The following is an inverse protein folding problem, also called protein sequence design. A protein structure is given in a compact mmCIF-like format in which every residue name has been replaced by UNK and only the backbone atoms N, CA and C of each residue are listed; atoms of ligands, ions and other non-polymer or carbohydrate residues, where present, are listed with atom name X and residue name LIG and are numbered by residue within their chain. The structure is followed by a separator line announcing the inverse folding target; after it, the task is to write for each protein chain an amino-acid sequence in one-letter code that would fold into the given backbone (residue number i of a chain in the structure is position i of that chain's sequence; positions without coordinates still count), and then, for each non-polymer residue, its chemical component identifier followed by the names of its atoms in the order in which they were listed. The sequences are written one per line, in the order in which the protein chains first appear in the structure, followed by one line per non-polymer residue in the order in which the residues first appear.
data_IF_989673857562
#
_entry.id   IF_989673857562
#
_cell.length_a   1.000
_cell.length_b   1.000
_cell.length_c   1.000
_cell.angle_alpha   90.00
_cell.angle_beta   90.00
_cell.angle_gamma   90.00
#
_symmetry.space_group_name_H-M   'P 1'
#
loop_
_entity.id
_entity.type
_entity.pdbx_description
1 polymer ?
#
# COMPACT_ATOMS: atom_id res chain seq x y z
N UNK A 1 -1.69 -68.22 27.44
CA UNK A 1 -2.31 -66.98 28.19
C UNK A 1 -0.70 -66.65 28.73
N UNK A 2 -1.11 -65.05 28.18
CA UNK A 2 -0.19 -64.84 28.66
C UNK A 2 0.02 -64.01 30.32
N UNK A 3 1.06 -64.12 31.16
CA UNK A 3 0.69 -63.33 32.51
C UNK A 3 0.98 -62.14 32.77
N UNK A 4 1.24 -61.22 31.65
CA UNK A 4 1.71 -60.28 31.07
C UNK A 4 0.55 -59.16 30.83
N UNK A 5 -0.82 -59.55 29.95
CA UNK A 5 -1.96 -59.08 29.89
C UNK A 5 -2.84 -58.75 31.32
N UNK A 6 -2.61 -59.22 32.38
CA UNK A 6 -3.48 -59.00 33.42
C UNK A 6 -2.89 -57.66 34.21
N UNK A 7 -1.58 -57.27 34.05
CA UNK A 7 -0.88 -55.98 34.71
C UNK A 7 -1.28 -54.80 33.98
N UNK A 8 -1.40 -54.82 32.66
CA UNK A 8 -1.46 -53.46 31.93
C UNK A 8 -2.41 -53.28 31.36
N UNK A 9 -3.56 -53.89 32.07
CA UNK A 9 -4.99 -53.24 31.76
C UNK A 9 -5.04 -51.62 31.14
N UNK A 10 -6.04 -51.55 29.78
CA UNK A 10 -6.38 -50.38 29.59
C UNK A 10 -6.03 -48.83 29.74
N UNK A 11 -6.30 -48.40 28.57
CA UNK A 11 -6.74 -47.21 28.21
C UNK A 11 -5.34 -46.63 27.48
N UNK A 12 -4.99 -46.37 25.92
CA UNK A 12 -4.47 -45.65 25.32
C UNK A 12 -5.03 -44.21 25.50
N UNK A 13 -3.54 -43.72 26.12
CA UNK A 13 -3.22 -41.97 26.73
C UNK A 13 -3.07 -40.99 25.43
N UNK A 14 -3.60 -40.91 24.57
CA UNK A 14 -3.14 -39.87 24.20
C UNK A 14 -2.26 -38.52 24.77
N UNK A 15 -0.89 -38.79 25.00
CA UNK A 15 -0.22 -38.00 25.57
C UNK A 15 -0.22 -36.61 25.50
N UNK A 16 -0.83 -36.11 26.74
CA UNK A 16 -1.43 -34.98 26.64
C UNK A 16 -0.14 -34.33 26.80
N UNK A 17 0.10 -33.43 25.63
CA UNK A 17 1.42 -32.33 25.94
C UNK A 17 1.56 -31.29 27.14
N UNK A 18 2.76 -31.80 27.67
CA UNK A 18 3.44 -31.43 28.59
C UNK A 18 3.74 -29.68 28.34
N UNK A 19 3.07 -29.02 27.74
CA UNK A 19 3.49 -27.35 26.95
C UNK A 19 2.47 -26.14 27.28
N UNK A 20 3.70 -26.01 28.30
CA UNK A 20 2.72 -24.06 28.23
C UNK A 20 2.17 -23.51 26.88
N UNK A 21 1.43 -22.76 27.27
CA UNK A 21 1.08 -21.75 25.97
C UNK A 21 1.89 -21.19 24.76
N UNK A 22 1.95 -20.48 23.54
CA UNK A 22 2.58 -19.46 23.24
C UNK A 22 2.11 -18.39 23.91
N UNK A 23 3.15 -17.32 23.11
CA UNK A 23 3.24 -16.03 23.63
C UNK A 23 2.80 -15.56 22.43
N UNK A 24 2.28 -14.56 21.56
CA UNK A 24 2.10 -14.01 20.94
C UNK A 24 2.85 -12.76 20.58
N UNK A 25 3.67 -11.80 20.15
CA UNK A 25 4.50 -10.39 20.33
C UNK A 25 4.17 -9.86 18.64
N UNK A 26 3.57 -8.56 18.73
CA UNK A 26 3.83 -7.74 17.48
C UNK A 26 5.12 -6.54 17.77
N UNK A 27 5.84 -6.92 16.58
CA UNK A 27 6.79 -6.39 16.97
C UNK A 27 7.15 -5.08 15.57
N UNK A 28 6.60 -3.64 15.90
CA UNK A 28 6.71 -2.89 14.99
C UNK A 28 7.87 -2.31 14.36
N UNK A 29 8.16 -2.42 12.95
CA UNK A 29 9.24 -2.22 12.06
C UNK A 29 9.11 -1.28 10.94
N UNK A 30 10.04 -0.51 10.58
CA UNK A 30 10.05 0.54 9.19
C UNK A 30 10.21 -0.26 8.23
N UNK A 31 10.41 0.61 7.31
CA UNK A 31 11.61 0.30 5.74
C UNK A 31 12.48 0.19 6.11
N UNK A 32 13.04 0.90 6.68
CA UNK A 32 14.63 0.87 6.97
C UNK A 32 15.34 0.15 7.67
N UNK A 33 14.67 -0.58 9.14
CA UNK A 33 14.47 -2.04 9.58
C UNK A 33 14.71 -2.78 8.35
N UNK A 34 14.10 -3.08 7.72
CA UNK A 34 13.58 -4.26 7.42
C UNK A 34 14.23 -4.31 5.79
N UNK A 35 14.97 -2.87 5.26
CA UNK A 35 15.66 -3.31 4.26
C UNK A 35 17.43 -2.96 4.60
N UNK A 36 17.83 -2.42 5.98
CA UNK A 36 19.14 -2.30 6.59
C UNK A 36 19.43 -3.56 7.35
N UNK A 37 18.29 -4.08 8.42
CA UNK A 37 18.17 -5.02 9.54
C UNK A 37 18.48 -4.39 10.32
N UNK A 38 17.77 -4.84 11.84
CA UNK A 38 17.66 -4.21 13.22
C UNK A 38 18.04 -4.92 14.02
N UNK A 39 18.05 -4.57 14.91
CA UNK A 39 18.31 -5.66 16.59
C UNK A 39 17.29 -4.73 17.20
N UNK A 40 16.31 -5.15 17.70
CA UNK A 40 14.99 -4.34 18.96
C UNK A 40 15.29 -5.27 20.18
N UNK A 41 15.47 -4.65 21.62
CA UNK A 41 14.87 -5.36 22.46
C UNK A 41 13.46 -5.27 22.29
N UNK A 42 13.17 -7.03 22.82
CA UNK A 42 11.48 -6.71 23.15
C UNK A 42 11.82 -6.67 25.16
N UNK A 43 10.43 -6.08 25.53
CA UNK A 43 10.33 -6.50 26.83
C UNK A 43 9.92 -7.47 27.49
N UNK A 44 10.61 -8.69 27.12
CA UNK A 44 11.09 -10.35 27.34
C UNK A 44 12.54 -9.67 27.94
N UNK A 45 12.89 -10.13 29.00
CA UNK A 45 14.01 -10.01 29.46
C UNK A 45 15.00 -10.41 28.73
N UNK A 46 15.39 -10.53 27.31
CA UNK A 46 16.43 -11.26 26.23
C UNK A 46 15.87 -10.42 25.07
N UNK A 47 17.25 -9.24 24.75
CA UNK A 47 18.12 -9.41 23.49
C UNK A 47 17.61 -10.16 22.52
N UNK A 48 16.75 -10.03 21.58
CA UNK A 48 16.69 -10.88 20.25
C UNK A 48 17.51 -10.02 18.92
N UNK A 49 18.30 -10.77 18.66
CA UNK A 49 19.14 -10.19 17.60
C UNK A 49 18.28 -10.65 16.19
N UNK A 50 17.36 -9.70 15.24
CA UNK A 50 17.01 -10.36 14.21
C UNK A 50 18.20 -10.12 13.04
N UNK A 51 18.42 -10.80 13.02
CA UNK A 51 20.23 -10.87 12.05
C UNK A 51 19.45 -11.44 10.51
N UNK A 52 18.42 -12.01 10.38
CA UNK A 52 17.04 -12.25 9.64
C UNK A 52 16.23 -11.74 9.32
N UNK A 53 15.95 -10.21 9.50
CA UNK A 53 14.78 -9.30 9.41
C UNK A 53 14.75 -9.02 7.98
N UNK A 54 16.15 -8.77 7.59
CA UNK A 54 16.36 -8.23 5.76
C UNK A 54 15.25 -8.69 4.88
N UNK A 55 14.68 -7.98 4.53
CA UNK A 55 13.53 -8.65 3.13
C UNK A 55 12.72 -9.50 3.21
N UNK A 56 12.33 -9.38 5.50
CA UNK A 56 11.25 -9.84 5.57
C UNK A 56 9.86 -9.42 5.24
N UNK A 57 8.67 -10.24 5.32
CA UNK A 57 7.38 -9.67 5.13
C UNK A 57 6.72 -8.86 6.09
N UNK A 58 5.57 -8.13 5.44
CA UNK A 58 4.76 -7.74 6.49
C UNK A 58 4.34 -8.86 6.85
N UNK A 59 3.40 -9.27 8.38
CA UNK A 59 3.29 -9.87 8.97
C UNK A 59 3.76 -11.44 9.16
N UNK A 60 5.16 -11.34 8.74
CA UNK A 60 5.84 -12.66 8.79
C UNK A 60 6.24 -13.11 10.12
N UNK A 61 5.98 -14.62 10.83
CA UNK A 61 6.28 -14.70 11.49
C UNK A 61 7.64 -15.34 12.23
N UNK A 62 8.40 -15.39 13.63
CA UNK A 62 9.45 -15.25 13.76
C UNK A 62 9.06 -16.38 14.92
N UNK A 63 9.29 -17.28 15.11
CA UNK A 63 9.03 -18.83 15.84
C UNK A 63 10.48 -18.73 16.94
N UNK A 64 10.25 -18.73 18.51
CA UNK A 64 11.44 -18.97 19.43
C UNK A 64 10.78 -20.11 19.92
N UNK A 65 11.35 -21.27 20.21
CA UNK A 65 10.95 -22.50 20.42
C UNK A 65 10.93 -22.66 22.53
N UNK A 66 10.41 -22.71 22.93
CA UNK A 66 10.14 -22.94 24.69
C UNK A 66 10.60 -21.71 25.07
N UNK A 67 10.72 -20.70 24.68
CA UNK A 67 10.97 -19.34 24.89
C UNK A 67 9.82 -18.41 25.82
N UNK A 68 8.90 -19.24 25.50
CA UNK A 68 7.52 -18.67 26.26
C UNK A 68 7.30 -18.77 27.60
N UNK A 69 6.25 -18.24 28.47
CA UNK A 69 6.43 -18.45 30.10
C UNK A 69 6.46 -19.95 30.92
N UNK A 70 7.49 -19.87 31.55
CA UNK A 70 7.48 -21.06 32.58
C UNK A 70 6.68 -21.37 33.44
N UNK A 71 5.66 -22.59 33.31
CA UNK A 71 5.03 -22.92 34.27
C UNK A 71 5.70 -24.47 35.45
N UNK A 72 5.47 -24.57 36.27
CA UNK A 72 5.84 -25.87 37.22
C UNK A 72 5.34 -26.94 36.59
N UNK A 73 6.36 -28.75 36.36
CA UNK A 73 5.91 -29.37 35.48
C UNK A 73 5.27 -29.20 34.01
N UNK A 74 5.30 -28.06 33.53
CA UNK A 74 5.07 -28.14 32.11
C UNK A 74 6.67 -27.30 31.49
N UNK A 75 6.87 -27.62 29.81
CA UNK A 75 7.41 -27.58 28.78
C UNK A 75 6.99 -26.15 28.64
N UNK A 76 8.01 -25.30 28.69
CA UNK A 76 7.62 -23.83 27.89
C UNK A 76 6.64 -23.97 26.45
N UNK A 77 6.07 -22.77 26.01
CA UNK A 77 5.76 -22.35 24.84
C UNK A 77 6.25 -22.31 23.92
N UNK A 78 6.07 -21.78 22.64
CA UNK A 78 6.53 -20.79 21.64
C UNK A 78 6.74 -19.52 21.90
N UNK A 79 7.63 -18.80 21.53
CA UNK A 79 7.17 -17.07 21.78
C UNK A 79 7.29 -17.16 19.82
N UNK A 80 6.31 -16.58 19.80
CA UNK A 80 5.82 -15.83 18.41
C UNK A 80 5.46 -14.30 18.19
N UNK A 81 7.00 -14.09 17.27
CA UNK A 81 7.25 -12.35 17.10
C UNK A 81 6.27 -12.34 15.23
N UNK A 82 5.36 -11.60 15.14
CA UNK A 82 4.47 -11.07 14.39
C UNK A 82 5.30 -9.75 13.88
N UNK A 83 5.81 -9.41 12.81
CA UNK A 83 6.42 -8.22 11.88
C UNK A 83 5.01 -7.25 11.83
N UNK A 84 4.96 -6.29 12.31
CA UNK A 84 3.93 -4.80 11.58
C UNK A 84 5.00 -4.35 11.19
N UNK A 85 4.36 -4.01 9.98
CA UNK A 85 5.37 -3.31 9.08
C UNK A 85 4.40 -1.51 9.25
N UNK A 86 5.47 -0.56 9.56
CA UNK A 86 4.60 0.68 9.58
C UNK A 86 4.75 1.35 8.06
N UNK A 87 3.57 2.25 8.05
CA UNK A 87 3.93 2.90 6.64
C UNK A 87 4.95 3.80 6.54
N UNK A 88 5.51 4.29 5.53
CA UNK A 88 6.76 5.22 5.68
C UNK A 88 5.64 6.40 3.90
N UNK A 89 6.59 7.58 4.90
CA UNK A 89 5.76 8.84 4.25
C UNK A 89 6.19 8.49 2.89
N UNK A 90 7.49 8.12 2.25
CA UNK A 90 8.08 8.70 1.08
C UNK A 90 7.55 7.55 -0.12
N UNK A 91 7.83 6.02 -0.06
CA UNK A 91 7.88 4.66 0.01
C UNK A 91 6.57 3.60 0.13
N UNK A 92 6.15 3.29 -0.49
CA UNK A 92 5.23 2.18 -0.40
C UNK A 92 5.71 0.82 -1.17
N UNK A 93 6.05 -0.07 -0.02
CA UNK A 93 6.46 -1.58 -0.48
C UNK A 93 4.77 -2.03 -1.28
N UNK A 94 5.66 -3.19 -2.09
CA UNK A 94 5.04 -3.68 -2.77
C UNK A 94 5.22 -5.21 -2.94
N UNK A 95 5.32 -5.94 -2.22
CA UNK A 95 6.26 -7.47 -1.96
C UNK A 95 7.80 -7.27 -2.29
N UNK A 96 8.69 -7.35 -2.75
CA UNK A 96 9.87 -7.16 -2.70
C UNK A 96 10.46 -5.20 -3.65
N UNK A 97 9.53 -5.08 -4.10
CA UNK A 97 9.11 -3.69 -4.90
C UNK A 97 8.84 -2.30 -3.99
N UNK A 98 9.30 -1.07 -4.30
CA UNK A 98 9.17 0.30 -3.69
C UNK A 98 8.61 0.56 -4.57
N UNK A 99 7.41 1.37 -4.35
CA UNK A 99 6.62 2.33 -5.16
C UNK A 99 7.10 3.86 -4.46
N UNK A 100 7.49 4.78 -5.25
CA UNK A 100 7.53 6.38 -4.65
C UNK A 100 6.55 7.10 -5.76
N UNK A 101 5.92 7.95 -5.32
CA UNK A 101 4.98 8.85 -5.62
C UNK A 101 6.21 10.15 -6.16
N UNK A 102 6.54 10.31 -7.78
CA UNK A 102 7.02 11.29 -8.04
C UNK A 102 6.39 12.58 -8.82
N UNK A 103 6.37 13.82 -7.74
CA UNK A 103 5.68 15.14 -8.48
C UNK A 103 7.08 15.52 -9.86
N UNK A 104 6.60 15.80 -11.08
CA UNK A 104 7.19 16.32 -11.78
C UNK A 104 6.73 17.70 -12.30
N UNK A 105 7.15 18.78 -13.05
CA UNK A 105 6.28 20.18 -13.15
C UNK A 105 6.11 19.23 -15.46
N UNK A 106 5.25 19.94 -15.54
CA UNK A 106 4.45 19.97 -16.80
C UNK A 106 5.73 19.93 -17.99
N UNK A 107 6.66 21.03 -17.57
CA UNK A 107 8.13 21.16 -18.19
C UNK A 107 9.15 19.80 -18.61
N UNK A 108 9.40 19.53 -17.07
CA UNK A 108 10.02 18.80 -16.63
C UNK A 108 9.85 17.74 -17.41
N UNK A 109 8.08 16.97 -17.42
CA UNK A 109 7.70 15.77 -18.19
C UNK A 109 7.59 15.88 -19.70
N UNK A 110 7.89 17.04 -20.00
CA UNK A 110 8.31 16.91 -21.37
C UNK A 110 9.52 17.21 -21.98
N UNK A 111 10.49 17.91 -21.49
CA UNK A 111 12.01 18.74 -21.72
C UNK A 111 12.68 17.50 -21.28
N UNK A 112 12.37 16.94 -20.55
CA UNK A 112 13.41 15.52 -19.83
C UNK A 112 13.71 16.33 -18.54
N UNK A 113 14.37 15.61 -17.27
CA UNK A 113 14.76 16.30 -16.05
C UNK A 113 15.74 15.51 -15.59
N UNK A 114 16.44 16.29 -14.56
CA UNK A 114 16.92 15.26 -13.35
C UNK A 114 16.67 15.34 -11.97
N UNK A 115 16.29 14.13 -11.33
CA UNK A 115 15.63 14.67 -9.78
C UNK A 115 16.43 13.27 -8.93
N UNK A 116 17.01 13.89 -7.56
CA UNK A 116 17.58 13.16 -6.82
C UNK A 116 16.40 12.84 -6.12
N UNK A 117 16.69 11.29 -5.29
CA UNK A 117 16.29 10.03 -4.79
C UNK A 117 16.73 9.88 -3.78
N UNK A 118 16.46 9.91 -2.34
CA UNK A 118 17.24 9.61 -1.17
C UNK A 118 16.81 7.59 -0.91
N UNK A 119 17.64 6.75 -1.18
CA UNK A 119 17.23 5.46 -0.58
C UNK A 119 17.17 4.97 0.59
N UNK A 120 16.29 3.98 1.08
CA UNK A 120 16.28 3.56 2.35
C UNK A 120 17.39 3.26 3.30
N UNK A 121 19.00 3.12 2.20
CA UNK A 121 20.22 3.04 2.82
C UNK A 121 21.25 4.33 2.69
N UNK A 122 20.19 5.17 2.52
CA UNK A 122 20.34 6.87 2.66
C UNK A 122 21.60 6.68 1.31
N UNK A 123 21.69 6.27 0.33
CA UNK A 123 22.41 6.48 -1.47
C UNK A 123 21.53 7.70 -1.60
N UNK A 124 21.94 8.60 -2.62
CA UNK A 124 21.47 9.07 -3.46
C UNK A 124 20.94 8.71 -4.62
N UNK A 125 20.56 8.54 -5.58
CA UNK A 125 20.54 7.96 -7.16
C UNK A 125 19.41 9.37 -7.34
N UNK A 126 20.19 9.37 -8.98
CA UNK A 126 20.00 10.50 -9.57
C UNK A 126 19.03 9.80 -10.99
N UNK A 127 17.86 10.04 -11.04
CA UNK A 127 16.57 9.45 -12.04
C UNK A 127 16.94 10.55 -12.93
N UNK A 128 16.94 10.08 -13.96
CA UNK A 128 17.38 10.92 -15.22
C UNK A 128 16.46 10.69 -16.15
N UNK A 129 15.04 11.49 -16.48
CA UNK A 129 14.57 11.64 -17.99
C UNK A 129 14.81 12.08 -19.12
N UNK A 130 15.27 11.84 -20.42
CA UNK A 130 16.29 12.94 -21.31
C UNK A 130 15.35 13.21 -21.92
N UNK A 131 15.50 14.31 -22.61
CA UNK A 131 14.76 15.19 -23.49
C UNK A 131 14.42 14.51 -25.03
N UNK A 132 13.14 14.68 -25.07
CA UNK A 132 12.29 14.11 -25.88
C UNK A 132 11.37 12.92 -25.60
N UNK A 133 11.91 12.48 -24.52
CA UNK A 133 10.70 11.02 -23.79
C UNK A 133 9.54 11.89 -23.04
N UNK A 134 8.54 11.88 -22.97
CA UNK A 134 7.14 12.08 -22.79
C UNK A 134 7.36 11.46 -21.75
N UNK A 135 6.81 12.02 -20.55
CA UNK A 135 5.88 11.44 -19.03
C UNK A 135 5.18 11.85 -19.16
N UNK A 136 3.81 11.00 -19.32
CA UNK A 136 1.95 11.42 -18.42
C UNK A 136 1.93 11.47 -17.25
N UNK A 137 0.90 11.61 -16.70
CA UNK A 137 0.67 11.79 -15.63
C UNK A 137 0.03 10.37 -15.20
N UNK A 138 0.28 10.04 -14.33
CA UNK A 138 0.41 8.65 -13.65
C UNK A 138 0.91 7.11 -14.53
N UNK A 139 2.21 7.70 -14.96
CA UNK A 139 3.07 7.14 -16.10
C UNK A 139 4.03 6.27 -14.70
N UNK A 140 3.93 4.80 -14.82
CA UNK A 140 5.21 4.08 -14.30
C UNK A 140 6.28 4.08 -15.25
N UNK A 141 7.56 3.88 -14.03
CA UNK A 141 8.88 3.31 -14.60
C UNK A 141 9.90 2.85 -13.59
N UNK A 142 10.39 1.98 -14.04
CA UNK A 142 11.09 1.45 -12.81
C UNK A 142 12.75 2.08 -12.90
N UNK A 143 13.61 1.45 -11.53
CA UNK A 143 14.69 1.07 -11.64
C UNK A 143 14.89 -0.02 -10.74
N UNK A 144 15.90 -0.79 -11.84
CA UNK A 144 15.95 -2.25 -11.60
C UNK A 144 16.92 -2.20 -10.51
N UNK A 145 16.90 -3.27 -9.44
CA UNK A 145 17.79 -3.62 -8.20
C UNK A 145 17.93 -2.58 -7.29
N UNK A 146 16.51 -1.52 -6.99
CA UNK A 146 16.51 -0.39 -6.06
C UNK A 146 15.63 -0.73 -4.89
N UNK A 147 15.05 -1.94 -4.98
CA UNK A 147 13.92 -2.41 -4.26
C UNK A 147 13.94 -2.97 -2.54
N UNK A 148 13.30 -3.62 -1.92
CA UNK A 148 13.53 -4.48 -1.22
C UNK A 148 14.69 -5.45 -1.44
N UNK A 149 15.11 -5.64 -0.31
CA UNK A 149 16.35 -7.22 -0.24
C UNK A 149 15.08 -8.29 -0.10
N UNK A 150 15.66 -9.22 -0.94
CA UNK A 150 14.86 -10.51 -0.73
C UNK A 150 15.20 -11.50 0.29
N UNK A 151 14.21 -11.81 0.98
CA UNK A 151 14.72 -12.99 1.97
C UNK A 151 15.31 -14.16 1.98
N UNK A 152 16.64 -14.42 2.39
CA UNK A 152 17.11 -15.60 1.90
C UNK A 152 17.90 -15.19 0.75
N UNK A 153 17.93 -13.93 -0.26
CA UNK A 153 18.84 -13.97 -1.25
C UNK A 153 19.63 -12.62 -0.81
N UNK A 154 20.74 -12.52 -0.43
CA UNK A 154 21.15 -11.45 0.31
C UNK A 154 21.75 -10.61 -0.93
N UNK A 155 21.91 -11.37 -1.90
CA UNK A 155 22.39 -10.33 -3.35
C UNK A 155 21.73 -10.06 -4.40
N UNK A 156 19.90 -10.23 -3.78
CA UNK A 156 19.13 -10.20 -5.11
C UNK A 156 17.80 -8.87 -4.27
N UNK A 157 17.79 -7.87 -4.69
CA UNK A 157 16.97 -6.70 -4.67
C UNK A 157 15.66 -6.65 -5.77
N UNK A 158 14.91 -6.31 -5.39
CA UNK A 158 13.82 -5.80 -6.19
C UNK A 158 13.69 -4.41 -6.78
N UNK A 159 12.38 -4.15 -7.70
CA UNK A 159 13.17 -2.57 -8.23
C UNK A 159 11.96 -1.39 -7.90
N UNK A 160 12.99 -0.77 -7.70
CA UNK A 160 12.03 1.02 -7.40
C UNK A 160 11.19 1.40 -8.56
N UNK A 161 9.72 1.42 -8.08
CA UNK A 161 9.03 1.81 -9.34
C UNK A 161 8.47 3.35 -9.31
N UNK A 162 8.57 4.04 -10.04
CA UNK A 162 8.16 5.67 -9.84
C UNK A 162 6.81 5.54 -10.84
N UNK A 163 5.73 6.03 -9.69
CA UNK A 163 4.71 7.13 -10.27
C UNK A 163 5.16 7.95 -10.79
N UNK A 164 4.86 8.88 -11.87
CA UNK A 164 4.91 10.06 -11.68
C UNK A 164 3.35 10.53 -12.16
N UNK A 165 3.54 12.11 -11.15
CA UNK A 165 2.50 12.59 -10.94
C UNK A 165 3.08 14.20 -11.54
N UNK A 166 2.39 14.44 -12.98
CA UNK A 166 2.39 15.82 -13.84
C UNK A 166 2.03 17.06 -12.73
N UNK A 167 2.06 17.90 -12.37
CA UNK A 167 1.61 19.33 -11.85
C UNK A 167 1.74 20.13 -12.96
N UNK A 168 0.41 20.66 -13.38
CA UNK A 168 0.04 21.74 -14.82
C UNK A 168 0.36 23.10 -13.49
N UNK A 169 0.87 24.05 -14.32
CA UNK A 169 0.64 25.22 -13.66
C UNK A 169 -0.55 26.20 -13.56
N UNK A 170 -0.60 26.51 -12.70
CA UNK A 170 -2.17 27.55 -12.03
C UNK A 170 -2.54 28.65 -13.66
N UNK A 171 -3.93 28.36 -13.36
CA UNK A 171 -4.64 29.64 -14.12
C UNK A 171 -4.09 30.86 -14.24
N UNK A 172 -3.93 31.44 -15.46
CA UNK A 172 -3.11 32.78 -16.08
C UNK A 172 -1.33 32.51 -15.58
N UNK A 173 -0.88 31.31 -15.72
CA UNK A 173 0.12 31.07 -15.80
C UNK A 173 1.30 32.03 -16.61
N UNK A 174 0.55 32.22 -17.72
CA UNK A 174 1.31 32.56 -18.98
C UNK A 174 0.16 33.77 -19.62
N UNK A 175 0.88 34.95 -19.45
CA UNK A 175 0.02 36.05 -20.68
C UNK A 175 -0.45 35.97 -21.67
N UNK A 176 -1.57 36.42 -22.10
CA UNK A 176 -2.43 36.14 -23.09
C UNK A 176 -1.48 36.07 -24.58
N UNK A 177 -0.97 37.09 -24.56
CA UNK A 177 0.17 37.41 -25.71
C UNK A 177 1.19 36.21 -26.31
N UNK A 178 1.08 35.57 -25.14
CA UNK A 178 2.32 34.23 -25.47
C UNK A 178 1.87 33.07 -25.26
N UNK A 179 0.50 32.99 -25.41
CA UNK A 179 -0.55 31.65 -25.73
C UNK A 179 -0.04 31.19 -27.23
N UNK A 180 -0.19 31.91 -28.26
CA UNK A 180 -0.43 31.72 -29.78
C UNK A 180 1.23 30.75 -29.81
N UNK A 181 2.48 31.16 -29.35
CA UNK A 181 3.83 30.83 -29.21
C UNK A 181 3.57 29.41 -28.64
N UNK A 182 2.71 29.18 -27.57
CA UNK A 182 2.92 27.95 -26.61
C UNK A 182 2.34 27.17 -27.64
N UNK A 183 1.08 27.24 -28.11
CA UNK A 183 0.47 26.50 -28.96
C UNK A 183 0.94 25.75 -30.57
N UNK A 184 1.86 27.25 -30.79
CA UNK A 184 2.58 26.79 -31.86
C UNK A 184 3.65 25.29 -31.74
N UNK A 185 3.96 25.23 -30.36
CA UNK A 185 5.12 24.68 -30.41
C UNK A 185 4.38 22.96 -29.56
N UNK A 186 3.15 22.65 -29.61
CA UNK A 186 2.27 21.55 -28.99
C UNK A 186 1.46 20.98 -30.07
N UNK A 187 1.28 19.87 -30.18
CA UNK A 187 0.40 19.32 -31.08
C UNK A 187 -0.92 19.86 -31.55
N UNK A 188 -0.80 19.78 -32.73
CA UNK A 188 -2.33 20.63 -33.44
C UNK A 188 -3.60 20.63 -32.62
N UNK A 189 -4.52 21.64 -32.29
CA UNK A 189 -5.98 21.46 -31.87
C UNK A 189 -6.72 20.43 -32.97
N UNK A 190 -6.92 19.20 -32.61
CA UNK A 190 -8.30 18.45 -33.31
C UNK A 190 -9.08 19.53 -34.16
N UNK A 191 -9.51 19.46 -35.27
CA UNK A 191 -10.50 20.69 -35.64
C UNK A 191 -12.05 20.03 -35.81
N UNK A 192 -13.11 20.39 -35.43
CA UNK A 192 -14.26 19.83 -34.93
C UNK A 192 -14.85 20.47 -35.92
N UNK A 193 -15.37 19.99 -36.71
CA UNK A 193 -16.89 20.64 -37.40
C UNK A 193 -18.06 20.67 -36.78
N UNK A 194 -18.13 21.90 -36.29
CA UNK A 194 -19.53 22.39 -35.95
C UNK A 194 -21.07 22.56 -37.06
N UNK A 195 -21.99 21.44 -36.37
CA UNK A 195 -23.10 21.16 -37.30
C UNK A 195 -24.31 22.24 -36.72
N UNK A 196 -25.76 22.62 -37.57
CA UNK A 196 -26.50 23.50 -36.91
C UNK A 196 -27.19 22.66 -36.14
N UNK A 197 -27.22 21.39 -36.18
CA UNK A 197 -27.66 20.14 -35.21
C UNK A 197 -27.16 19.84 -33.77
N UNK A 198 -26.22 20.42 -33.54
CA UNK A 198 -24.99 20.51 -32.67
C UNK A 198 -25.59 21.60 -31.74
N UNK A 199 -26.05 21.36 -30.55
CA UNK A 199 -25.96 21.81 -29.17
C UNK A 199 -24.76 22.53 -28.50
N UNK A 200 -24.61 23.85 -28.23
CA UNK A 200 -23.33 24.61 -27.67
C UNK A 200 -23.47 24.33 -26.00
N UNK A 201 -22.43 23.74 -25.31
CA UNK A 201 -22.45 23.64 -24.36
C UNK A 201 -21.34 24.54 -23.34
N UNK A 202 -21.71 25.06 -22.63
CA UNK A 202 -20.37 25.73 -21.78
C UNK A 202 -20.15 25.24 -20.87
N UNK A 203 -18.53 25.00 -20.18
CA UNK A 203 -18.21 24.41 -19.27
C UNK A 203 -18.16 25.27 -17.63
N UNK A 204 -18.89 24.58 -17.03
CA UNK A 204 -18.96 25.61 -15.26
C UNK A 204 -17.89 24.46 -14.44
N UNK A 205 -17.72 24.96 -13.37
CA UNK A 205 -16.84 24.83 -12.27
C UNK A 205 -18.04 23.57 -11.84
N UNK A 206 -17.10 22.39 -11.41
CA UNK A 206 -18.59 21.79 -10.98
C UNK A 206 -18.05 21.79 -9.14
N UNK A 207 -19.04 21.88 -8.19
CA UNK A 207 -18.82 22.14 -7.15
C UNK A 207 -19.39 20.31 -6.70
N UNK A 208 -19.41 19.28 -5.96
CA UNK A 208 -20.04 18.48 -5.64
C UNK A 208 -21.20 18.59 -4.49
N UNK A 209 -20.68 19.83 -3.62
CA UNK A 209 -21.67 20.37 -2.46
C UNK A 209 -22.82 21.33 -2.85
N UNK A 210 -22.96 21.49 -4.23
CA UNK A 210 -23.98 22.26 -5.09
C UNK A 210 -25.31 21.19 -5.51
N UNK A 211 -25.79 20.98 -4.15
CA UNK A 211 -27.06 20.13 -4.65
C UNK A 211 -28.23 20.23 -5.11
N UNK A 212 -28.31 21.39 -5.93
CA UNK A 212 -29.02 22.04 -6.41
C UNK A 212 -29.72 21.03 -7.89
N UNK A 213 -28.69 20.05 -8.02
CA UNK A 213 -29.30 18.93 -9.57
C UNK A 213 -29.98 17.87 -8.52
N UNK A 214 -30.21 17.63 -7.62
CA UNK A 214 -31.26 16.65 -6.85
C UNK A 214 -32.39 16.92 -6.58
N UNK A 215 -32.69 18.20 -6.73
CA UNK A 215 -34.31 18.73 -6.23
C UNK A 215 -35.01 18.52 -7.69
N UNK A 216 -34.81 18.51 -8.76
CA UNK A 216 -35.64 18.36 -9.52
C UNK A 216 -36.02 17.24 -10.17
N UNK A 217 -35.64 16.12 -9.84
CA UNK A 217 -36.18 14.70 -10.19
C UNK A 217 -37.22 14.47 -9.43
N UNK A 218 -37.61 15.42 -8.52
CA UNK A 218 -38.55 14.37 -6.98
C UNK A 218 -39.96 15.25 -7.50
N UNK A 219 -40.21 15.78 -8.66
CA UNK A 219 -41.83 16.98 -8.81
C UNK A 219 -42.71 16.10 -9.54
N UNK A 220 -42.50 14.89 -10.01
CA UNK A 220 -42.99 14.62 -11.31
C UNK A 220 -43.58 13.01 -10.49
N UNK A 221 -43.17 12.91 -9.51
CA UNK A 221 -44.14 11.44 -8.73
C UNK A 221 -44.73 12.13 -7.46
N UNK A 222 -46.04 12.79 -7.53
CA UNK A 222 -47.10 12.71 -6.48
C UNK A 222 -47.99 13.21 -7.03
N UNK A 223 -48.91 12.27 -7.69
CA UNK A 223 -50.57 12.22 -8.11
C UNK A 223 -50.44 10.55 -9.18
N UNK A 224 -50.58 9.25 -7.95
CA UNK A 224 -51.36 8.20 -8.33
C UNK A 224 -52.00 7.88 -6.80
N UNK A 225 -53.42 7.44 -6.52
CA UNK A 225 -53.99 7.53 -5.92
C UNK A 225 -54.26 5.82 -5.55
N UNK A 226 -54.06 5.44 -4.14
CA UNK A 226 -54.70 4.00 -3.66
C UNK A 226 -54.43 3.68 -2.43
N UNK A 227 -55.37 2.92 -1.56
CA UNK A 227 -55.19 3.00 -0.08
C UNK A 227 -54.66 1.45 -0.03
N UNK A 228 -53.81 0.96 0.75
CA UNK A 228 -53.50 -0.21 1.02
C UNK A 228 -53.24 -0.25 2.97
N UNK A 229 -53.60 -0.84 4.21
CA UNK A 229 -53.81 -1.74 4.61
C UNK A 229 -52.34 -1.34 5.50
N UNK A 230 -53.03 -0.90 6.70
CA UNK A 230 -51.91 -1.25 8.40
C UNK A 230 -51.92 -2.53 8.64
N UNK A 231 -50.96 -3.22 8.99
CA UNK A 231 -51.13 -4.46 9.62
C UNK A 231 -49.60 -4.46 10.74
N UNK A 232 -49.77 -4.15 12.21
CA UNK A 232 -48.69 -3.90 13.18
C UNK A 232 -48.00 -5.47 13.75
N UNK A 233 -46.93 -5.80 13.38
CA UNK A 233 -46.17 -7.31 14.39
C UNK A 233 -45.51 -7.10 14.96
N UNK A 234 -46.04 -7.41 15.97
CA UNK A 234 -44.49 -7.38 17.50
C UNK A 234 -43.96 -8.57 17.49
N UNK A 235 -42.45 -8.36 17.86
CA UNK A 235 -41.31 -9.52 17.99
C UNK A 235 -42.00 -10.26 19.01
N UNK A 236 -41.34 -11.39 19.46
CA UNK A 236 -41.06 -12.44 20.38
C UNK A 236 -39.54 -12.49 20.14
#
# INVERSE_FOLDING_TARGET
MDIFDMFFGGGGRMARERRGKNVVHQLSVTLEDLYNGVTKKLALQKNVICEKCEGMKDGQKILFHGEGDQEPELEPGDVIIVLDQKDHSVFQRRGHDLVLKMKVQLSEALCGFKKTVTTLDGRVLVITSKSGEVIKHGDLKCVRNEGMPIYKAPLERGSLVIQFLVVFPEKLWLPLDKLPQLEALLPPRQKVTVTEDMEQAELQEFSPSDQSWRQHREAYEEDEDGPRGGVQCQTA
#
